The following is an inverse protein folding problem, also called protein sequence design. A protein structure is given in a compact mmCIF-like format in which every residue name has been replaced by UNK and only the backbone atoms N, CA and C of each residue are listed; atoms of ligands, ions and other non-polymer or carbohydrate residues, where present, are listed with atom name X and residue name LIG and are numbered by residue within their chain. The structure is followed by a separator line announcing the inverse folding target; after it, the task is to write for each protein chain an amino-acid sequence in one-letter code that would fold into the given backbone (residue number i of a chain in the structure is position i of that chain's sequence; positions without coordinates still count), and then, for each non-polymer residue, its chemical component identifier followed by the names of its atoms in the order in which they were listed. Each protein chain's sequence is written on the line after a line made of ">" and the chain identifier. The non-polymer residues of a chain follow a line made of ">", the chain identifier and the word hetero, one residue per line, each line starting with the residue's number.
data_IF_735431730567
#
_entry.id   IF_735431730567
#
_cell.length_a   1.000
_cell.length_b   1.000
_cell.length_c   1.000
_cell.angle_alpha   90.00
_cell.angle_beta   90.00
_cell.angle_gamma   90.00
#
_symmetry.space_group_name_H-M   'P 1'
#
loop_
_entity.id
_entity.type
_entity.pdbx_description
1 polymer ?
#
# COMPACT_ATOMS: atom_id res chain seq x y z
N UNK A 1 16.45 -4.91 -24.01
CA UNK A 1 15.51 -4.53 -24.01
C UNK A 1 15.65 -2.85 -24.34
N UNK A 2 14.53 -2.91 -25.18
CA UNK A 2 14.56 -0.93 -25.32
C UNK A 2 13.78 -0.79 -24.30
N UNK A 3 13.41 0.33 -23.89
CA UNK A 3 12.24 1.30 -23.07
C UNK A 3 12.20 2.60 -23.53
N UNK A 4 11.30 2.99 -23.52
CA UNK A 4 10.54 4.53 -23.82
C UNK A 4 9.59 4.62 -22.91
N UNK A 5 9.49 5.99 -22.81
CA UNK A 5 8.76 6.85 -21.54
C UNK A 5 7.18 7.82 -22.72
N UNK A 6 6.50 7.51 -22.71
CA UNK A 6 5.43 8.03 -23.28
C UNK A 6 4.44 8.94 -22.22
N UNK A 7 3.67 9.89 -22.82
CA UNK A 7 2.13 9.81 -22.22
C UNK A 7 1.03 9.86 -23.34
N UNK A 8 0.43 8.76 -22.84
CA UNK A 8 -0.85 8.32 -24.16
C UNK A 8 -1.76 9.44 -24.37
N UNK A 9 -2.51 9.65 -25.02
CA UNK A 9 -3.76 10.59 -25.02
C UNK A 9 -4.84 11.21 -24.10
N UNK A 10 -4.50 10.42 -23.45
CA UNK A 10 -5.27 10.40 -22.02
C UNK A 10 -4.37 11.11 -20.83
N UNK A 11 -3.55 11.77 -21.29
CA UNK A 11 -2.29 11.79 -20.20
C UNK A 11 -1.84 11.09 -19.00
N UNK A 12 -2.08 9.78 -19.22
CA UNK A 12 -1.15 8.69 -18.55
C UNK A 12 0.13 8.25 -18.90
N UNK A 13 0.92 8.42 -18.31
CA UNK A 13 2.22 8.10 -18.40
C UNK A 13 2.57 6.73 -18.47
N UNK A 14 3.05 6.21 -19.68
CA UNK A 14 3.78 5.10 -19.96
C UNK A 14 4.53 4.63 -20.35
N UNK A 15 5.16 3.66 -19.44
CA UNK A 15 6.80 2.62 -19.92
C UNK A 15 6.71 1.83 -21.03
N UNK A 16 6.73 2.11 -21.93
CA UNK A 16 6.99 0.96 -23.38
C UNK A 16 8.35 0.07 -23.57
N UNK A 17 8.28 -1.19 -23.78
CA UNK A 17 9.15 -2.08 -24.02
C UNK A 17 8.81 -2.74 -24.72
N UNK A 18 10.15 -3.22 -25.33
CA UNK A 18 10.09 -4.03 -26.75
C UNK A 18 9.88 -5.92 -26.22
N UNK A 19 10.75 -6.16 -25.11
CA UNK A 19 11.10 -7.63 -24.77
C UNK A 19 10.44 -7.99 -23.60
N UNK A 20 9.90 -9.18 -23.01
CA UNK A 20 9.36 -9.42 -22.51
C UNK A 20 9.97 -9.78 -20.87
N UNK A 21 9.40 -9.40 -19.70
CA UNK A 21 10.22 -9.29 -18.97
C UNK A 21 9.96 -10.80 -18.26
N UNK A 22 10.98 -11.38 -17.49
CA UNK A 22 11.60 -12.47 -16.99
C UNK A 22 10.01 -13.12 -15.86
N UNK A 23 10.08 -11.96 -15.11
CA UNK A 23 8.51 -11.65 -13.87
C UNK A 23 8.05 -10.25 -14.18
N UNK A 24 6.76 -10.59 -13.25
CA UNK A 24 5.58 -9.29 -13.35
C UNK A 24 6.57 -8.26 -12.58
N UNK A 25 6.14 -7.24 -13.20
CA UNK A 25 6.80 -5.82 -12.91
C UNK A 25 5.60 -5.27 -11.05
N UNK A 26 5.91 -5.03 -10.44
CA UNK A 26 4.73 -4.42 -9.39
C UNK A 26 5.02 -3.44 -9.17
N UNK A 27 6.08 -2.73 -9.48
CA UNK A 27 5.78 -1.27 -9.36
C UNK A 27 6.98 -0.63 -10.06
N UNK A 28 6.89 0.80 -10.61
CA UNK A 28 8.24 1.69 -10.37
C UNK A 28 8.71 2.62 -9.40
N UNK A 29 10.01 2.46 -9.07
CA UNK A 29 10.29 4.01 -8.85
C UNK A 29 10.78 4.59 -9.03
N UNK A 30 10.68 6.04 -8.81
CA UNK A 30 11.11 7.06 -9.21
C UNK A 30 12.27 7.97 -8.02
N UNK A 31 14.02 7.92 -8.38
CA UNK A 31 14.30 8.25 -7.81
C UNK A 31 15.05 9.88 -8.10
N UNK A 32 13.98 11.13 -6.94
CA UNK A 32 13.56 12.10 -7.28
C UNK A 32 16.05 12.68 -6.96
N UNK A 33 16.97 11.90 -6.12
CA UNK A 33 18.10 12.66 -6.23
C UNK A 33 18.59 12.05 -7.59
N UNK A 34 18.33 11.27 -8.50
CA UNK A 34 19.06 10.98 -9.41
C UNK A 34 18.36 11.00 -10.94
N UNK A 35 17.22 11.47 -10.96
CA UNK A 35 15.43 11.77 -11.84
C UNK A 35 15.92 10.36 -12.80
N UNK A 36 15.87 9.13 -12.08
CA UNK A 36 15.91 8.17 -12.63
C UNK A 36 14.95 7.15 -12.48
N UNK A 37 14.22 6.22 -13.10
CA UNK A 37 13.29 5.37 -12.80
C UNK A 37 13.86 4.30 -12.94
N UNK A 38 13.19 2.95 -11.74
CA UNK A 38 13.92 1.73 -11.40
C UNK A 38 12.42 0.89 -11.64
N UNK A 39 12.81 -0.41 -11.95
CA UNK A 39 11.53 -1.11 -12.29
C UNK A 39 11.76 -1.68 -11.11
N UNK A 40 10.49 -2.47 -10.42
CA UNK A 40 10.71 -3.41 -9.48
C UNK A 40 10.09 -5.07 -9.72
N UNK A 41 10.69 -6.16 -9.19
CA UNK A 41 10.25 -7.27 -9.80
C UNK A 41 9.16 -8.10 -8.47
N UNK A 42 8.37 -8.82 -8.67
CA UNK A 42 7.29 -9.80 -7.81
C UNK A 42 8.30 -10.76 -7.50
N UNK A 43 9.78 -11.00 -8.38
CA UNK A 43 10.88 -11.96 -7.36
C UNK A 43 11.95 -11.20 -6.43
N UNK A 44 11.85 -9.73 -6.33
CA UNK A 44 12.50 -9.08 -5.65
C UNK A 44 13.44 -8.62 -6.06
N UNK A 45 14.03 -8.96 -7.68
CA UNK A 45 14.66 -8.23 -8.70
C UNK A 45 14.12 -6.70 -8.73
N UNK A 46 15.24 -5.97 -9.40
CA UNK A 46 15.14 -4.26 -9.78
C UNK A 46 16.11 -4.46 -10.91
N UNK A 47 15.29 -3.38 -11.97
CA UNK A 47 15.86 -3.07 -13.05
C UNK A 47 15.94 -1.70 -13.37
N UNK A 48 17.12 -0.78 -12.66
CA UNK A 48 17.42 0.26 -12.90
C UNK A 48 17.53 0.92 -14.96
N UNK A 49 16.26 2.04 -15.11
CA UNK A 49 16.33 2.22 -16.49
C UNK A 49 17.27 3.41 -16.81
N UNK A 50 18.70 3.23 -17.76
CA UNK A 50 19.32 4.19 -17.95
C UNK A 50 18.83 5.10 -18.47
N UNK A 51 18.37 6.04 -18.03
CA UNK A 51 17.80 7.09 -18.68
C UNK A 51 17.51 8.19 -17.42
N UNK A 52 18.09 9.48 -17.56
CA UNK A 52 17.22 10.91 -16.56
C UNK A 52 16.39 11.13 -17.14
N UNK A 53 15.43 11.75 -16.45
CA UNK A 53 14.68 12.79 -16.67
C UNK A 53 14.70 13.77 -17.15
N UNK A 54 14.34 14.41 -18.17
CA UNK A 54 13.90 16.42 -18.52
C UNK A 54 13.48 17.18 -17.44
N UNK A 55 13.64 18.27 -17.17
CA UNK A 55 13.04 19.16 -16.30
C UNK A 55 11.54 19.15 -16.81
N UNK A 56 10.73 19.07 -17.70
CA UNK A 56 9.59 18.71 -18.02
C UNK A 56 8.85 17.43 -17.35
N UNK A 57 9.83 16.48 -17.58
CA UNK A 57 9.69 15.09 -17.55
C UNK A 57 9.55 14.59 -16.09
N UNK A 58 10.84 15.34 -15.22
CA UNK A 58 10.60 15.13 -13.58
C UNK A 58 9.61 15.77 -13.28
N UNK A 59 9.00 17.41 -13.87
CA UNK A 59 7.63 18.08 -13.07
C UNK A 59 6.30 16.95 -13.32
N UNK A 60 6.49 16.10 -14.35
CA UNK A 60 5.48 15.26 -14.87
C UNK A 60 5.68 14.17 -14.12
N UNK A 61 6.77 13.54 -13.22
CA UNK A 61 7.01 12.57 -12.82
C UNK A 61 6.69 12.39 -11.27
N UNK A 62 7.06 13.51 -10.60
CA UNK A 62 6.60 14.56 -9.46
C UNK A 62 5.06 14.06 -9.25
N UNK A 63 4.04 14.29 -10.01
CA UNK A 63 2.71 14.69 -10.00
C UNK A 63 2.21 13.47 -10.76
N UNK A 64 2.93 12.27 -10.93
CA UNK A 64 1.90 10.92 -11.48
C UNK A 64 2.50 10.41 -10.43
N UNK A 65 1.05 8.83 -9.36
CA UNK A 65 1.32 7.84 -8.60
C UNK A 65 1.13 6.88 -9.67
N UNK A 66 1.12 7.28 -10.97
CA UNK A 66 0.58 5.69 -11.50
C UNK A 66 1.43 5.97 -13.12
N UNK A 67 1.61 4.80 -13.45
CA UNK A 67 2.62 4.67 -15.13
C UNK A 67 1.85 2.98 -15.45
N UNK A 68 1.89 3.64 -16.51
CA UNK A 68 0.91 1.87 -17.10
C UNK A 68 2.82 1.24 -17.94
N UNK A 69 2.62 -0.11 -17.73
CA UNK A 69 4.03 -0.58 -18.37
C UNK A 69 3.33 -1.14 -19.57
N UNK A 70 4.04 -0.98 -20.67
CA UNK A 70 3.51 -1.64 -22.13
C UNK A 70 4.21 -2.33 -22.89
N UNK A 71 4.54 -3.87 -23.30
CA UNK A 71 4.95 -4.44 -24.22
C UNK A 71 4.58 -4.04 -25.32
N UNK A 72 5.31 -3.61 -26.51
CA UNK A 72 4.96 -3.63 -27.59
C UNK A 72 5.76 -4.17 -28.65
N UNK A 73 4.51 -4.89 -29.45
CA UNK A 73 5.56 -5.94 -30.45
C UNK A 73 4.96 -5.20 -31.48
N UNK A 74 5.74 -4.98 -32.87
CA UNK A 74 5.47 -4.64 -34.46
C UNK A 74 4.59 -3.72 -34.27
N UNK A 75 4.68 -2.72 -33.37
CA UNK A 75 3.65 -1.16 -33.44
C UNK A 75 2.34 -1.62 -32.53
N UNK A 76 2.18 -2.94 -31.73
CA UNK A 76 0.87 -3.03 -31.19
C UNK A 76 1.14 -3.47 -29.56
N UNK A 77 0.36 -2.86 -28.91
CA UNK A 77 0.52 -3.39 -27.64
C UNK A 77 0.00 -4.98 -27.10
N UNK A 78 1.02 -5.90 -26.78
CA UNK A 78 0.52 -7.00 -26.56
C UNK A 78 0.30 -7.87 -24.72
N UNK A 79 1.26 -6.57 -24.05
CA UNK A 79 0.61 -6.76 -22.52
C UNK A 79 0.88 -5.48 -21.97
N UNK A 80 0.24 -5.17 -20.82
CA UNK A 80 0.32 -4.38 -19.95
C UNK A 80 0.50 -4.31 -18.53
N UNK A 81 1.19 -3.80 -17.59
CA UNK A 81 0.65 -3.85 -16.00
C UNK A 81 0.19 -2.47 -15.58
N UNK A 82 -0.71 -2.37 -14.77
CA UNK A 82 -1.15 -0.93 -14.40
C UNK A 82 -0.63 -0.65 -12.58
N UNK A 83 0.83 0.00 -12.98
CA UNK A 83 2.01 -0.30 -11.85
C UNK A 83 1.44 1.30 -10.83
N UNK A 84 1.70 0.92 -10.03
CA UNK A 84 1.85 2.47 -9.10
C UNK A 84 3.81 2.50 -9.28
N UNK A 85 3.71 4.18 -9.33
CA UNK A 85 4.55 5.01 -9.41
C UNK A 85 5.09 6.00 -8.36
N UNK A 86 6.31 5.25 -7.54
CA UNK A 86 6.77 5.45 -6.27
C UNK A 86 7.94 6.22 -6.64
N UNK A 87 7.34 7.81 -5.58
CA UNK A 87 8.95 8.84 -5.40
C UNK A 87 9.32 8.13 -4.23
N UNK A 88 10.99 7.88 -4.74
CA UNK A 88 12.09 7.15 -3.59
C UNK A 88 13.13 8.80 -3.25
N UNK A 89 13.88 8.62 -2.12
CA UNK A 89 14.73 9.61 -2.39
C UNK A 89 16.01 8.56 -2.01
N UNK A 90 17.36 8.27 -2.27
CA UNK A 90 17.90 7.16 -1.74
C UNK A 90 17.22 5.46 -1.55
N UNK A 91 16.39 5.22 -2.23
CA UNK A 91 15.73 4.02 -2.24
C UNK A 91 14.66 4.06 -1.07
N UNK A 92 13.99 4.88 -0.40
CA UNK A 92 13.10 5.08 0.38
C UNK A 92 11.78 5.44 0.20
N UNK A 93 10.59 5.18 0.09
CA UNK A 93 9.84 5.93 -0.51
C UNK A 93 9.19 6.88 0.84
N UNK A 94 8.57 8.00 -0.37
CA UNK A 94 8.56 9.61 0.19
C UNK A 94 6.66 9.72 0.39
N UNK A 95 6.49 10.08 1.67
CA UNK A 95 4.92 10.78 1.59
C UNK A 95 5.14 12.03 1.31
N UNK A 96 4.46 12.41 0.14
CA UNK A 96 4.26 14.09 0.00
C UNK A 96 2.79 14.79 0.66
N UNK A 97 3.65 15.56 1.44
CA UNK A 97 2.68 16.41 2.15
C UNK A 97 2.38 17.56 1.12
N UNK A 98 1.07 17.84 1.18
CA UNK A 98 0.58 19.29 0.32
C UNK A 98 1.28 19.81 1.36
N UNK A 99 1.79 20.88 0.99
CA UNK A 99 2.20 22.23 1.82
C UNK A 99 1.65 23.00 1.23
N UNK A 100 0.63 23.98 2.15
CA UNK A 100 0.11 25.33 1.46
C UNK A 100 0.10 26.34 2.70
N UNK A 101 0.85 27.10 2.95
CA UNK A 101 0.65 28.71 3.50
C UNK A 101 1.19 28.66 5.05
N UNK A 102 2.30 29.70 4.72
CA UNK A 102 3.26 29.93 5.70
C UNK A 102 2.68 31.17 6.45
N UNK A 103 2.77 31.37 7.46
CA UNK A 103 2.51 32.66 8.61
C UNK A 103 3.04 32.81 10.16
N UNK A 104 4.22 32.93 10.13
CA UNK A 104 4.81 33.27 11.66
C UNK A 104 4.41 34.97 12.30
N UNK A 105 4.92 35.08 13.63
CA UNK A 105 5.23 34.86 14.67
C UNK A 105 4.82 35.45 15.89
N UNK A 106 5.15 35.12 17.12
CA UNK A 106 6.10 35.62 18.22
C UNK A 106 5.47 35.11 19.91
N UNK A 107 5.95 35.71 20.70
CA UNK A 107 6.77 34.69 21.63
C UNK A 107 6.49 34.26 22.70
N UNK A 108 6.82 34.14 24.06
CA UNK A 108 7.83 34.14 24.78
C UNK A 108 9.07 33.24 25.62
N UNK A 109 9.97 33.39 25.44
CA UNK A 109 11.56 33.39 26.17
C UNK A 109 11.46 32.38 27.20
N UNK A 110 11.91 30.81 27.18
CA UNK A 110 13.96 30.88 27.84
C UNK A 110 13.21 31.11 29.21
N UNK A 111 14.16 30.04 29.87
CA UNK A 111 15.33 29.52 30.39
C UNK A 111 14.98 28.23 30.98
N UNK A 112 15.63 26.76 30.76
CA UNK A 112 16.53 26.62 32.03
C UNK A 112 17.33 25.20 31.68
N UNK A 113 18.55 24.97 31.54
CA UNK A 113 19.50 24.53 32.47
C UNK A 113 19.75 22.71 32.61
N UNK A 114 20.83 22.29 32.02
CA UNK A 114 21.04 20.83 31.61
C UNK A 114 22.02 20.98 32.95
N UNK A 115 21.58 19.46 33.45
CA UNK A 115 22.88 18.33 33.99
C UNK A 115 22.61 17.48 34.94
N UNK A 116 22.80 15.79 34.10
CA UNK A 116 23.39 14.68 34.89
C UNK A 116 22.24 14.13 35.84
N UNK A 117 21.97 12.94 35.62
CA UNK A 117 22.86 11.61 36.12
C UNK A 117 22.32 10.40 35.27
N UNK A 118 23.46 9.25 35.39
CA UNK A 118 23.71 8.25 34.78
C UNK A 118 22.62 7.01 35.61
N UNK A 119 21.74 6.14 35.41
CA UNK A 119 21.92 4.64 35.01
C UNK A 119 20.60 3.78 34.60
N UNK A 120 21.20 2.68 34.11
CA UNK A 120 20.63 1.43 33.53
C UNK A 120 20.02 1.27 32.77
N UNK A 121 20.54 0.13 31.43
CA UNK A 121 20.49 -0.82 30.59
C UNK A 121 18.85 -1.27 30.78
N UNK A 122 17.94 -1.18 29.85
CA UNK A 122 16.95 -1.84 29.23
C UNK A 122 16.98 -1.65 27.25
N UNK A 123 17.53 -2.94 26.86
CA UNK A 123 17.21 -3.34 26.25
C UNK A 123 15.17 -3.61 26.30
N UNK A 124 14.93 -2.92 24.86
CA UNK A 124 14.22 -2.70 24.80
C UNK A 124 13.39 -2.85 23.05
N UNK A 125 13.75 -4.79 22.77
CA UNK A 125 12.21 -4.79 22.65
C UNK A 125 11.79 -4.37 21.23
N UNK A 126 11.89 -5.39 19.87
CA UNK A 126 10.58 -4.81 18.89
C UNK A 126 9.56 -4.81 19.45
N UNK A 127 8.80 -3.88 19.43
CA UNK A 127 7.34 -3.83 19.87
C UNK A 127 6.83 -3.40 18.72
N UNK A 128 6.00 -4.73 17.73
CA UNK A 128 4.79 -4.48 17.15
C UNK A 128 3.92 -3.74 16.40
N UNK A 129 4.25 -3.38 15.07
CA UNK A 129 3.63 -2.46 14.20
C UNK A 129 2.12 -2.23 14.25
N UNK A 130 1.52 -0.99 15.39
CA UNK A 130 0.11 -1.29 15.64
C UNK A 130 -0.73 -1.32 14.58
N UNK A 131 -1.68 -2.05 14.46
CA UNK A 131 -2.82 -1.97 13.68
C UNK A 131 -4.00 -1.43 15.13
N UNK A 132 -3.77 0.05 15.14
CA UNK A 132 -4.22 0.85 15.92
C UNK A 132 -5.76 1.55 15.59
N UNK A 133 -6.08 1.02 14.63
CA UNK A 133 -7.24 2.20 13.85
C UNK A 133 -8.60 1.04 13.57
N UNK A 134 -8.11 -0.34 13.19
CA UNK A 134 -9.12 -1.62 12.80
C UNK A 134 -9.32 -2.03 14.35
N UNK A 135 -11.07 -2.23 14.05
CA UNK A 135 -11.46 -3.36 15.42
C UNK A 135 -11.26 -4.59 15.39
N UNK A 136 -10.61 -5.43 16.19
CA UNK A 136 -10.35 -6.54 16.57
C UNK A 136 -12.04 -7.17 16.94
N UNK A 137 -12.22 -8.18 16.13
CA UNK A 137 -13.56 -9.03 16.63
C UNK A 137 -13.20 -10.32 17.00
N UNK A 138 -14.39 -11.02 17.92
CA UNK A 138 -14.09 -12.02 18.36
C UNK A 138 -15.40 -13.13 18.29
N UNK A 139 -15.45 -14.30 18.12
CA UNK A 139 -16.55 -15.09 17.88
C UNK A 139 -17.69 -14.64 18.42
N UNK A 140 -17.74 -14.05 19.98
CA UNK A 140 -19.04 -13.45 20.34
C UNK A 140 -19.42 -12.76 19.83
N UNK A 141 -18.71 -11.53 19.22
CA UNK A 141 -19.59 -9.95 18.51
C UNK A 141 -19.45 -10.26 16.86
N UNK A 142 -18.67 -11.49 16.26
CA UNK A 142 -19.07 -11.87 14.63
C UNK A 142 -20.08 -11.38 14.09
N UNK A 143 -21.25 -12.25 14.71
CA UNK A 143 -22.89 -12.95 14.54
C UNK A 143 -23.30 -11.43 14.53
N UNK A 144 -22.95 -10.43 15.48
CA UNK A 144 -23.78 -8.74 15.35
C UNK A 144 -23.29 -8.16 14.55
N UNK A 145 -22.28 -8.05 14.44
CA UNK A 145 -21.05 -6.39 13.84
C UNK A 145 -20.97 -7.01 12.45
N UNK A 146 -20.86 -8.88 12.03
CA UNK A 146 -20.57 -8.97 10.75
C UNK A 146 -21.37 -9.35 10.13
N UNK A 147 -22.56 -10.62 10.23
CA UNK A 147 -23.82 -11.20 9.92
C UNK A 147 -24.76 -10.60 9.84
N UNK A 148 -25.45 -9.57 10.57
CA UNK A 148 -26.13 -9.04 10.83
C UNK A 148 -26.01 -7.45 10.83
N UNK A 149 -24.98 -7.27 10.17
CA UNK A 149 -24.35 -5.54 9.79
C UNK A 149 -25.20 -5.30 8.41
N UNK A 150 -26.03 -4.41 8.35
CA UNK A 150 -26.88 -3.62 7.05
C UNK A 150 -25.76 -3.02 6.19
N UNK A 151 -24.44 -2.50 6.64
CA UNK A 151 -23.44 -2.45 4.88
C UNK A 151 -22.66 -3.39 5.19
N UNK A 152 -21.53 -3.22 3.88
CA UNK A 152 -20.55 -3.77 3.86
C UNK A 152 -20.08 -4.27 4.74
N UNK A 153 -19.33 -5.08 5.65
CA UNK A 153 -18.01 -5.10 6.11
C UNK A 153 -16.94 -5.87 5.92
N UNK A 154 -15.63 -5.44 6.14
CA UNK A 154 -14.55 -6.25 5.55
C UNK A 154 -14.03 -6.86 6.35
N UNK A 155 -13.48 -7.88 6.59
CA UNK A 155 -13.02 -8.98 7.69
C UNK A 155 -11.31 -9.17 7.23
N UNK A 156 -10.60 -9.16 7.83
CA UNK A 156 -9.02 -9.53 7.67
C UNK A 156 -8.57 -10.25 8.68
N UNK A 157 -8.18 -11.68 7.81
CA UNK A 157 -7.54 -12.60 8.68
C UNK A 157 -5.86 -12.63 8.89
N UNK A 158 -5.72 -12.39 10.03
CA UNK A 158 -3.85 -12.03 9.88
C UNK A 158 -3.18 -12.94 10.86
N UNK A 159 -2.08 -13.35 11.33
CA UNK A 159 -1.24 -13.37 12.81
C UNK A 159 0.31 -12.98 12.52
N UNK A 160 0.75 -12.67 13.81
CA UNK A 160 1.55 -11.78 14.24
C UNK A 160 2.88 -12.03 13.11
N UNK A 161 3.13 -13.46 13.21
CA UNK A 161 4.28 -14.24 12.39
C UNK A 161 4.47 -13.64 10.58
N UNK A 162 3.05 -13.58 9.98
CA UNK A 162 2.95 -12.70 9.15
C UNK A 162 3.58 -12.27 8.72
N UNK A 163 4.61 -11.57 8.08
CA UNK A 163 5.20 -10.80 6.64
C UNK A 163 4.43 -9.96 6.29
N UNK A 164 4.00 -10.57 5.29
CA UNK A 164 3.43 -9.76 4.71
C UNK A 164 1.67 -9.40 4.84
N UNK A 165 1.26 -9.91 6.17
CA UNK A 165 0.27 -9.15 6.96
C UNK A 165 0.08 -7.82 7.49
N UNK A 166 1.59 -7.70 8.04
CA UNK A 166 1.54 -6.02 8.39
C UNK A 166 1.42 -5.18 6.94
N UNK A 167 2.36 -5.40 6.09
CA UNK A 167 1.90 -4.44 4.46
C UNK A 167 0.67 -4.29 4.81
N UNK A 168 -0.71 -5.01 4.36
CA UNK A 168 -1.70 -5.55 4.20
C UNK A 168 -2.84 -4.33 5.70
N UNK A 169 -2.15 -4.55 6.99
CA UNK A 169 -2.48 -4.28 7.82
C UNK A 169 -2.21 -2.73 7.48
N UNK A 170 -0.78 -1.95 7.21
CA UNK A 170 -1.04 -0.44 7.03
C UNK A 170 -1.57 0.43 6.10
N UNK A 171 -1.54 -1.06 5.06
CA UNK A 171 -2.65 -0.33 3.88
C UNK A 171 -4.06 -0.43 4.25
N UNK A 172 -4.53 -1.06 4.63
CA UNK A 172 -6.03 -0.87 5.16
C UNK A 172 -6.09 0.00 6.62
N UNK A 173 -5.15 0.13 7.25
CA UNK A 173 -5.18 1.65 8.66
C UNK A 173 -5.31 2.59 7.15
N UNK A 174 -4.98 3.14 6.57
CA UNK A 174 -4.76 4.26 5.84
C UNK A 174 -6.15 4.42 4.92
N UNK A 175 -6.49 3.19 4.41
CA UNK A 175 -7.89 3.22 3.94
C UNK A 175 -8.80 3.54 4.73
N UNK A 176 -8.69 3.05 6.01
CA UNK A 176 -10.44 2.77 7.43
C UNK A 176 -10.32 4.45 7.24
N UNK A 177 -9.63 5.18 7.34
CA UNK A 177 -10.04 6.65 7.01
C UNK A 177 -10.56 7.64 6.88
N UNK A 178 -10.52 6.76 5.19
CA UNK A 178 -10.99 7.26 3.80
C UNK A 178 -12.16 6.55 3.50
N UNK A 179 -13.15 5.26 4.17
CA UNK A 179 -13.77 4.57 3.71
C UNK A 179 -15.14 4.35 5.04
N UNK A 180 -14.82 5.03 6.16
CA UNK A 180 -15.49 4.29 7.31
C UNK A 180 -17.05 4.77 7.17
N UNK A 181 -17.09 5.54 6.57
CA UNK A 181 -18.72 5.99 5.96
C UNK A 181 -19.19 4.95 5.07
N UNK A 182 -18.62 3.84 4.44
CA UNK A 182 -18.77 3.27 3.07
C UNK A 182 -18.99 1.37 3.48
N UNK A 183 -17.63 1.24 4.59
CA UNK A 183 -17.36 0.13 5.42
C UNK A 183 -16.89 0.02 6.76
N UNK A 184 -17.35 -1.17 7.18
CA UNK A 184 -16.88 -1.61 8.11
C UNK A 184 -15.57 -2.46 8.71
N UNK A 185 -14.55 -1.84 8.74
CA UNK A 185 -13.22 -3.22 8.76
C UNK A 185 -13.18 -3.46 10.34
N UNK A 186 -12.60 -4.81 10.04
CA UNK A 186 -12.79 -5.64 11.27
C UNK A 186 -11.34 -6.89 11.16
N UNK A 187 -10.58 -6.90 11.81
CA UNK A 187 -9.34 -7.77 12.14
C UNK A 187 -9.76 -9.22 12.99
N UNK A 188 -9.45 -10.05 12.49
CA UNK A 188 -9.28 -11.57 13.33
C UNK A 188 -8.13 -12.03 13.44
N UNK A 189 -7.27 -12.10 14.47
CA UNK A 189 -5.77 -12.99 14.61
C UNK A 189 -6.51 -14.81 14.23
N UNK A 190 -6.13 -15.63 13.17
CA UNK A 190 -6.56 -16.55 12.76
C UNK A 190 -5.81 -17.88 13.55
N UNK A 191 -4.81 -17.53 14.54
CA UNK A 191 -4.28 -18.40 15.29
C UNK A 191 -4.87 -18.09 17.19
N UNK A 192 -5.47 -17.14 16.81
CA UNK A 192 -6.32 -16.87 18.47
C UNK A 192 -7.68 -17.58 18.13
N UNK A 193 -7.98 -17.16 16.67
CA UNK A 193 -9.60 -17.93 16.47
C UNK A 193 -9.56 -18.80 15.40
N UNK A 194 -8.88 -20.06 15.63
CA UNK A 194 -8.58 -21.16 14.70
C UNK A 194 -10.35 -21.62 14.05
N UNK A 195 -11.39 -20.93 14.96
CA UNK A 195 -13.03 -21.66 14.38
C UNK A 195 -13.38 -21.13 13.62
N UNK A 196 -13.58 -19.67 13.81
CA UNK A 196 -13.93 -19.15 12.46
C UNK A 196 -13.11 -18.81 10.74
N UNK A 197 -11.50 -18.67 11.46
CA UNK A 197 -10.86 -19.56 10.39
C UNK A 197 -11.28 -20.33 9.55
N UNK A 198 -11.21 -21.92 10.00
CA UNK A 198 -11.87 -23.07 9.47
C UNK A 198 -13.23 -22.73 8.97
N UNK A 199 -14.32 -21.99 9.76
CA UNK A 199 -15.22 -22.21 8.93
C UNK A 199 -15.76 -21.08 7.59
N UNK A 200 -14.91 -20.63 7.75
CA UNK A 200 -14.93 -19.32 6.21
C UNK A 200 -13.60 -20.32 5.19
N UNK A 201 -12.48 -21.56 5.52
CA UNK A 201 -12.12 -21.59 4.52
C UNK A 201 -10.76 -21.03 4.59
N UNK A 202 -10.31 -20.28 5.11
CA UNK A 202 -9.16 -19.67 5.47
C UNK A 202 -7.53 -20.48 5.97
N UNK A 203 -7.46 -20.97 4.44
CA UNK A 203 -5.84 -21.43 4.87
C UNK A 203 -4.78 -21.06 4.37
N UNK A 204 -4.75 -19.62 3.59
CA UNK A 204 -3.38 -18.79 3.76
C UNK A 204 -3.98 -17.50 4.35
N UNK A 205 -3.03 -16.81 4.72
CA UNK A 205 -2.58 -15.15 5.05
C UNK A 205 -1.71 -14.73 4.67
N UNK A 206 -2.11 -13.13 4.14
CA UNK A 206 -3.40 -12.12 4.45
C UNK A 206 -4.50 -12.64 4.04
N UNK A 207 -6.16 -13.03 4.54
CA UNK A 207 -6.90 -13.23 3.46
C UNK A 207 -7.97 -11.94 3.84
N UNK A 208 -8.70 -11.28 3.04
CA UNK A 208 -9.95 -10.40 3.28
C UNK A 208 -11.20 -11.31 2.80
N UNK A 209 -11.98 -11.28 3.31
CA UNK A 209 -13.72 -11.31 3.13
C UNK A 209 -14.46 -10.36 3.54
N UNK A 210 -14.95 -9.75 2.00
CA UNK A 210 -16.10 -9.04 2.16
C UNK A 210 -17.64 -9.41 2.58
N UNK A 211 -18.30 -9.11 3.23
CA UNK A 211 -19.73 -9.41 3.81
C UNK A 211 -20.70 -8.62 3.21
N UNK A 212 -21.57 -8.88 2.68
CA UNK A 212 -23.10 -8.17 2.45
C UNK A 212 -24.57 -8.84 2.80
N UNK A 213 -25.19 -8.53 3.82
CA UNK A 213 -26.05 -9.01 3.93
C UNK A 213 -26.07 -10.93 4.92
N UNK A 214 -24.94 -10.98 5.30
CA UNK A 214 -24.38 -12.28 6.37
C UNK A 214 -23.69 -12.98 5.35
N UNK A 215 -23.43 -12.57 4.12
CA UNK A 215 -23.45 -13.41 3.22
C UNK A 215 -21.65 -13.52 2.51
N UNK A 216 -20.71 -13.91 2.12
CA UNK A 216 -19.49 -13.67 1.64
C UNK A 216 -19.80 -13.33 0.32
N UNK A 217 -19.90 -12.21 -0.31
CA UNK A 217 -19.89 -10.79 -1.50
C UNK A 217 -18.44 -11.56 -1.99
N UNK A 218 -17.16 -11.51 -1.58
CA UNK A 218 -16.21 -11.55 -2.18
C UNK A 218 -14.82 -11.73 -0.65
N UNK A 219 -13.77 -12.28 -2.04
CA UNK A 219 -12.64 -12.66 -1.44
C UNK A 219 -11.00 -12.73 -2.11
N UNK A 220 -10.41 -11.85 -1.08
CA UNK A 220 -9.11 -11.52 -1.48
C UNK A 220 -8.19 -12.24 -0.90
N UNK A 221 -7.19 -12.93 -1.42
CA UNK A 221 -5.88 -13.89 -0.36
C UNK A 221 -5.24 -13.03 -0.74
N UNK A 222 -4.19 -12.96 -0.24
CA UNK A 222 -2.50 -12.09 0.50
C UNK A 222 -2.73 -11.02 -0.29
N UNK A 223 -1.21 -10.08 0.08
CA UNK A 223 -1.26 -8.97 0.63
C UNK A 223 -1.48 -7.49 -0.84
N UNK A 224 -2.03 -6.72 -0.55
CA UNK A 224 -2.51 -5.63 -1.00
C UNK A 224 -1.68 -4.16 -1.08
N UNK A 225 -0.92 -3.36 -1.50
CA UNK A 225 -1.15 -2.11 -0.74
C UNK A 225 -2.29 -1.92 -1.05
N UNK A 226 -2.19 0.16 -0.80
CA UNK A 226 -3.25 0.86 -0.55
C UNK A 226 -3.62 1.43 -1.68
N UNK A 227 -3.51 1.73 -2.92
CA UNK A 227 -3.79 1.66 -4.48
C UNK A 227 -4.80 0.56 -4.84
N UNK A 228 -4.11 -0.82 -4.60
CA UNK A 228 -4.81 -1.91 -5.31
C UNK A 228 -5.91 -2.55 -4.57
N UNK A 229 -5.77 -2.35 -3.20
CA UNK A 229 -6.82 -2.81 -2.11
C UNK A 229 -8.02 -1.70 -2.29
N UNK A 230 -7.63 -0.40 -2.49
CA UNK A 230 -8.79 0.53 -2.66
C UNK A 230 -9.67 0.26 -4.03
N UNK A 231 -8.60 -0.27 -5.27
CA UNK A 231 -9.21 -0.05 -6.46
C UNK A 231 -10.03 -1.89 -6.38
N UNK A 232 -9.92 -2.34 -5.46
CA UNK A 232 -10.65 -3.94 -5.43
C UNK A 232 -11.73 -3.51 -4.58
N UNK A 233 -11.87 -2.50 -3.46
CA UNK A 233 -12.98 -2.57 -2.99
C UNK A 233 -14.09 -1.38 -3.58
N UNK A 234 -13.60 -0.72 -4.01
CA UNK A 234 -14.27 0.56 -5.01
C UNK A 234 -15.33 -0.34 -6.48
N UNK A 235 -14.57 -1.37 -6.78
CA UNK A 235 -15.30 -2.14 -7.80
C UNK A 235 -16.35 -3.04 -7.60
N UNK A 236 -16.46 -3.43 -5.96
CA UNK A 236 -17.35 -4.06 -5.14
C UNK A 236 -18.64 -2.82 -4.52
N UNK A 237 -18.20 -1.80 -4.46
CA UNK A 237 -18.92 -1.05 -4.03
C UNK A 237 -20.29 -0.69 -5.69
#
# INVERSE_FOLDING_TARGET
>A
MNIGLVVNARGKLCLVHDEKFEAPPIFVGYHLDKRQLEIFFETGASYPIDWEATDEMDAYLQKSNKILIILMRRKKPVEGYDTSLLHLIKGEAIEMSEDSGESLPSPDSETDTIEKQEESHKVTTIDTPVISSITSITDATFENDVIKALHPVLVYFWTEWCGSCRSLGSALNELFAELQDRISIYSINADEYPGLASKYGIRDIPTLLLFRGGEVAATRIGALGKLPLRSWLEKLF
#
